data_IF_653109766250
#
_entry.id   IF_653109766250
#
_cell.length_a   1.000
_cell.length_b   1.000
_cell.length_c   1.000
_cell.angle_alpha   90.00
_cell.angle_beta   90.00
_cell.angle_gamma   90.00
#
_symmetry.space_group_name_H-M   'P 1'
#
loop_
_entity.id
_entity.type
_entity.pdbx_description
1 polymer ?
#
# COMPACT_ATOMS: atom_id res chain seq x y z
N UNK A 1 24.02 -49.42 -35.54
CA UNK A 1 24.20 -48.02 -34.56
C UNK A 1 24.29 -47.39 -35.66
N UNK A 2 23.62 -46.11 -35.42
CA UNK A 2 23.72 -44.93 -37.10
C UNK A 2 25.04 -44.10 -35.81
N UNK A 3 26.14 -44.44 -36.78
CA UNK A 3 27.15 -43.20 -36.23
C UNK A 3 27.20 -41.83 -36.55
N UNK A 4 26.08 -41.42 -35.64
CA UNK A 4 26.16 -39.70 -35.15
C UNK A 4 27.11 -39.09 -36.12
N UNK A 5 28.49 -39.28 -35.37
CA UNK A 5 29.62 -38.44 -36.13
C UNK A 5 29.67 -38.62 -37.63
N UNK A 6 29.85 -39.71 -38.23
CA UNK A 6 29.34 -39.85 -39.43
C UNK A 6 28.51 -38.92 -40.43
N UNK A 7 27.19 -39.13 -39.78
CA UNK A 7 26.10 -38.59 -40.48
C UNK A 7 26.25 -37.08 -40.47
N UNK A 8 26.44 -36.76 -39.23
CA UNK A 8 27.02 -35.20 -39.63
C UNK A 8 27.97 -34.51 -40.39
N UNK A 9 29.23 -35.11 -40.59
CA UNK A 9 30.28 -34.60 -41.44
C UNK A 9 29.81 -35.12 -42.87
N UNK A 10 28.77 -35.73 -43.02
CA UNK A 10 28.39 -36.29 -44.32
C UNK A 10 27.01 -34.59 -44.87
N UNK A 11 26.54 -34.54 -43.26
CA UNK A 11 25.48 -32.90 -43.61
C UNK A 11 26.29 -32.40 -43.30
N UNK A 12 27.20 -31.53 -43.32
CA UNK A 12 27.82 -30.42 -43.29
C UNK A 12 26.85 -29.03 -43.31
N UNK A 13 25.98 -29.21 -44.51
CA UNK A 13 25.37 -27.75 -44.80
C UNK A 13 24.29 -27.85 -43.80
N UNK A 14 23.67 -28.84 -43.33
CA UNK A 14 22.44 -29.06 -42.23
C UNK A 14 23.24 -28.67 -40.91
N UNK A 15 24.11 -29.45 -40.74
CA UNK A 15 24.86 -28.65 -39.35
C UNK A 15 25.30 -27.84 -38.52
N UNK A 16 26.08 -26.61 -40.15
CA UNK A 16 25.57 -25.05 -40.04
C UNK A 16 24.46 -24.60 -39.59
N UNK A 17 23.59 -24.88 -40.92
CA UNK A 17 22.27 -23.87 -40.55
C UNK A 17 21.83 -24.58 -39.17
N UNK A 18 21.84 -25.62 -38.24
CA UNK A 18 21.18 -25.85 -37.07
C UNK A 18 22.25 -25.03 -36.21
N UNK A 19 23.54 -24.64 -36.11
CA UNK A 19 24.58 -24.04 -35.25
C UNK A 19 24.15 -22.73 -35.26
N UNK A 20 23.54 -22.04 -36.43
CA UNK A 20 23.54 -20.55 -37.00
C UNK A 20 22.29 -20.51 -36.47
N UNK A 21 21.35 -21.39 -36.44
CA UNK A 21 19.66 -20.91 -35.40
C UNK A 21 19.91 -21.46 -34.10
N UNK A 22 21.07 -22.03 -33.55
CA UNK A 22 20.95 -21.97 -32.22
C UNK A 22 21.40 -21.06 -31.47
N UNK A 23 22.82 -20.53 -32.22
CA UNK A 23 23.13 -19.15 -32.12
C UNK A 23 22.42 -17.68 -31.85
N UNK A 24 21.72 -17.81 -33.02
CA UNK A 24 20.67 -16.68 -33.31
C UNK A 24 19.71 -17.20 -32.09
N UNK A 25 19.33 -17.67 -32.16
CA UNK A 25 17.72 -18.33 -31.12
C UNK A 25 18.11 -18.25 -29.84
N UNK A 26 19.39 -18.80 -29.47
CA UNK A 26 20.43 -18.80 -28.24
C UNK A 26 20.36 -17.07 -27.68
N UNK A 27 21.09 -16.19 -28.80
CA UNK A 27 21.09 -14.74 -28.43
C UNK A 27 19.84 -14.03 -28.56
N UNK A 28 19.13 -14.29 -28.72
CA UNK A 28 17.51 -13.62 -29.14
C UNK A 28 17.11 -14.03 -27.83
N UNK A 29 16.89 -15.59 -27.07
CA UNK A 29 16.29 -15.94 -25.62
C UNK A 29 17.33 -15.33 -24.86
N UNK A 30 18.17 -15.12 -24.60
CA UNK A 30 19.12 -14.10 -24.19
C UNK A 30 18.60 -12.73 -23.83
N UNK A 31 18.52 -12.37 -25.01
CA UNK A 31 18.01 -10.76 -24.91
C UNK A 31 16.57 -10.58 -24.07
N UNK A 32 15.23 -11.69 -24.78
CA UNK A 32 14.46 -11.25 -23.66
C UNK A 32 14.40 -11.92 -22.39
N UNK A 33 15.04 -12.54 -21.91
CA UNK A 33 14.97 -13.50 -20.49
C UNK A 33 15.09 -12.59 -19.09
N UNK A 34 14.12 -12.46 -18.45
CA UNK A 34 13.49 -12.28 -17.63
C UNK A 34 15.03 -11.37 -16.75
N UNK A 35 15.64 -10.70 -15.86
CA UNK A 35 16.46 -10.44 -15.37
C UNK A 35 16.50 -9.67 -14.09
N UNK A 36 15.86 -10.53 -12.62
CA UNK A 36 16.36 -10.38 -11.46
C UNK A 36 17.28 -10.56 -10.67
N UNK A 37 17.37 -10.22 -9.47
CA UNK A 37 18.78 -10.52 -8.55
C UNK A 37 17.98 -11.93 -7.98
N UNK A 38 16.73 -11.87 -7.66
CA UNK A 38 15.74 -13.40 -6.62
C UNK A 38 15.48 -14.00 -7.62
N UNK A 39 14.80 -15.12 -7.70
CA UNK A 39 13.61 -15.80 -9.09
C UNK A 39 12.57 -15.82 -7.94
N UNK A 40 11.48 -14.90 -8.51
CA UNK A 40 10.15 -14.84 -8.32
C UNK A 40 9.93 -16.29 -7.67
N UNK A 41 9.34 -15.98 -6.05
CA UNK A 41 8.50 -16.69 -5.20
C UNK A 41 6.90 -16.50 -5.12
N UNK A 42 6.14 -16.95 -5.52
CA UNK A 42 4.65 -16.53 -5.53
C UNK A 42 4.33 -17.12 -3.97
N UNK A 43 4.29 -16.15 -3.46
CA UNK A 43 3.82 -15.73 -1.77
C UNK A 43 2.28 -16.20 -1.33
N UNK A 44 2.33 -18.10 -1.05
CA UNK A 44 0.69 -18.49 -0.92
C UNK A 44 0.59 -18.14 0.34
N UNK A 45 0.50 -17.33 1.08
CA UNK A 45 0.04 -16.90 2.44
C UNK A 45 -0.73 -15.59 2.37
N UNK A 46 -1.87 -14.99 3.06
CA UNK A 46 -2.63 -14.26 3.33
C UNK A 46 -2.73 -14.25 4.81
N UNK A 47 -3.47 -13.11 5.27
CA UNK A 47 -3.08 -12.72 6.53
C UNK A 47 -4.51 -11.68 6.92
N UNK A 48 -5.58 -12.91 7.47
CA UNK A 48 -6.58 -11.63 7.94
C UNK A 48 -6.67 -11.02 9.02
N UNK A 49 -6.79 -9.89 9.11
CA UNK A 49 -6.50 -9.06 10.83
C UNK A 49 -8.05 -8.27 11.11
N UNK A 50 -8.45 -8.26 12.24
CA UNK A 50 -9.79 -8.12 12.46
C UNK A 50 -9.45 -7.72 14.41
N UNK A 51 -9.76 -5.79 14.34
CA UNK A 51 -9.95 -6.09 15.71
C UNK A 51 -11.28 -5.54 16.08
N UNK A 52 -11.25 -5.98 17.13
CA UNK A 52 -12.47 -5.76 18.13
C UNK A 52 -12.02 -5.36 19.21
N UNK A 53 -11.64 -3.73 19.76
CA UNK A 53 -11.76 -3.24 20.81
C UNK A 53 -12.11 -3.09 21.70
N UNK A 54 -11.98 -3.29 23.47
CA UNK A 54 -12.50 -3.44 24.53
C UNK A 54 -12.53 -5.03 24.91
N UNK A 55 -12.37 -5.93 23.49
CA UNK A 55 -12.63 -7.65 23.95
C UNK A 55 -10.98 -8.17 24.42
N UNK A 56 -11.83 -8.80 25.38
CA UNK A 56 -10.59 -9.76 25.77
C UNK A 56 -10.09 -11.01 24.53
N UNK A 57 -8.53 -11.77 24.65
CA UNK A 57 -8.20 -12.53 23.59
C UNK A 57 -9.33 -13.67 24.03
N UNK A 58 -10.02 -14.27 24.61
CA UNK A 58 -10.84 -15.49 24.40
C UNK A 58 -12.25 -15.07 23.93
N UNK A 59 -12.92 -13.80 24.41
CA UNK A 59 -13.95 -13.19 23.97
C UNK A 59 -13.34 -13.09 21.99
N UNK A 60 -12.19 -12.75 21.44
CA UNK A 60 -11.77 -12.33 20.44
C UNK A 60 -11.48 -13.63 19.40
N UNK A 61 -11.42 -14.61 20.37
CA UNK A 61 -11.09 -16.41 19.91
C UNK A 61 -12.57 -16.58 19.21
N UNK A 62 -13.92 -16.60 20.08
CA UNK A 62 -14.74 -16.95 19.97
C UNK A 62 -15.98 -16.71 19.21
N UNK A 63 -15.55 -15.13 19.31
CA UNK A 63 -16.85 -13.86 18.51
C UNK A 63 -16.40 -13.70 16.88
N UNK A 64 -15.05 -13.73 17.04
CA UNK A 64 -14.19 -13.07 15.65
C UNK A 64 -13.61 -14.03 14.83
N UNK A 65 -12.44 -14.97 15.67
CA UNK A 65 -11.33 -16.05 15.35
C UNK A 65 -12.25 -16.78 14.48
N UNK A 66 -13.26 -17.82 15.31
CA UNK A 66 -13.76 -19.27 14.74
C UNK A 66 -14.70 -18.61 13.93
N UNK A 67 -15.02 -17.54 13.99
CA UNK A 67 -16.17 -17.42 13.13
C UNK A 67 -15.56 -17.05 12.03
N UNK A 68 -14.94 -16.65 11.43
CA UNK A 68 -13.69 -16.15 10.27
C UNK A 68 -13.07 -17.51 9.85
N UNK A 69 -12.89 -18.47 10.83
CA UNK A 69 -11.67 -19.70 10.74
C UNK A 69 -12.99 -20.55 9.94
N UNK A 70 -13.91 -20.61 10.43
CA UNK A 70 -15.27 -21.59 9.92
C UNK A 70 -15.22 -21.19 8.31
N UNK A 71 -15.67 -20.03 8.48
CA UNK A 71 -16.05 -19.33 7.18
C UNK A 71 -14.69 -19.89 5.75
N UNK A 72 -13.37 -19.35 6.31
CA UNK A 72 -12.40 -19.70 6.05
C UNK A 72 -11.82 -20.92 5.36
N UNK A 73 -12.49 -22.17 6.24
CA UNK A 73 -11.89 -23.52 5.46
C UNK A 73 -12.66 -24.38 5.10
N UNK A 74 -13.67 -23.68 4.43
CA UNK A 74 -14.72 -23.98 3.53
C UNK A 74 -14.17 -23.77 2.14
N UNK A 75 -13.19 -23.16 1.85
CA UNK A 75 -12.48 -22.98 0.90
C UNK A 75 -11.56 -24.76 0.52
N UNK A 76 -11.31 -25.05 -0.89
CA UNK A 76 -10.88 -26.29 -0.95
C UNK A 76 -9.36 -26.39 -1.24
N UNK A 77 -8.98 -24.70 -1.32
CA UNK A 77 -7.73 -24.72 -2.17
C UNK A 77 -6.88 -24.29 -0.43
N UNK A 78 -7.24 -24.54 0.96
CA UNK A 78 -6.28 -23.83 1.76
C UNK A 78 -5.45 -25.74 2.55
N UNK A 79 -4.48 -24.84 2.76
CA UNK A 79 -3.64 -26.15 3.29
C UNK A 79 -3.64 -25.97 4.97
N UNK A 80 -3.11 -24.57 5.49
CA UNK A 80 -3.48 -24.82 6.84
C UNK A 80 -4.00 -23.19 7.00
N UNK A 81 -4.41 -23.03 8.54
CA UNK A 81 -5.03 -21.76 8.82
C UNK A 81 -4.40 -21.64 10.10
N UNK A 82 -3.47 -20.64 10.88
CA UNK A 82 -3.35 -20.40 11.70
C UNK A 82 -3.72 -19.32 12.66
N UNK A 83 -4.25 -19.09 13.95
CA UNK A 83 -4.96 -18.19 14.00
C UNK A 83 -4.45 -17.84 16.10
N UNK A 84 -4.05 -16.61 15.91
CA UNK A 84 -3.94 -15.70 17.11
C UNK A 84 -4.73 -15.02 17.84
N UNK A 85 -5.10 -15.34 18.40
CA UNK A 85 -6.32 -14.21 19.40
C UNK A 85 -5.29 -13.27 20.28
N UNK A 86 -5.64 -11.99 20.31
CA UNK A 86 -5.03 -11.17 21.58
C UNK A 86 -6.05 -10.50 21.78
N UNK A 87 -6.02 -9.81 23.06
CA UNK A 87 -6.72 -8.37 23.23
C UNK A 87 -6.89 -7.38 22.15
N UNK A 88 -8.15 -7.15 21.92
CA UNK A 88 -8.34 -6.14 21.31
C UNK A 88 -8.10 -6.89 19.29
N UNK A 89 -7.53 -7.91 19.18
CA UNK A 89 -7.07 -8.10 17.79
C UNK A 89 -7.10 -9.93 17.73
N UNK A 90 -7.63 -9.51 16.49
CA UNK A 90 -7.63 -11.44 15.73
C UNK A 90 -6.61 -11.31 15.06
N UNK A 91 -5.26 -12.27 14.37
CA UNK A 91 -4.94 -12.46 13.06
C UNK A 91 -4.67 -13.96 12.70
N UNK A 92 -5.45 -13.76 11.63
CA UNK A 92 -5.59 -15.31 10.99
C UNK A 92 -4.45 -15.36 9.82
N UNK A 93 -3.50 -16.16 9.97
CA UNK A 93 -2.60 -16.64 8.68
C UNK A 93 -3.45 -17.85 7.90
N UNK A 94 -3.38 -17.79 6.31
CA UNK A 94 -4.08 -18.48 5.93
C UNK A 94 -3.16 -18.91 4.65
N UNK A 95 -2.63 -20.52 4.43
CA UNK A 95 -1.89 -20.73 3.40
C UNK A 95 -2.54 -21.90 2.93
N UNK A 96 -2.18 -21.67 0.93
CA UNK A 96 -2.49 -22.48 0.04
C UNK A 96 -1.77 -23.79 -0.38
N UNK A 97 -2.55 -24.33 -0.53
CA UNK A 97 -1.85 -25.74 -0.87
C UNK A 97 -0.75 -25.53 -1.62
N UNK A 98 0.41 -26.18 -1.77
CA UNK A 98 1.55 -26.21 -2.60
C UNK A 98 1.34 -26.54 -3.98
N UNK A 99 0.46 -27.42 -4.45
CA UNK A 99 -0.67 -27.76 -5.88
C UNK A 99 -1.56 -26.42 -6.26
N UNK A 100 -1.50 -25.55 -5.98
CA UNK A 100 -1.95 -24.14 -6.46
C UNK A 100 -0.96 -23.72 -7.65
N UNK A 101 -1.54 -23.29 -8.42
CA UNK A 101 -1.01 -22.85 -9.52
C UNK A 101 -0.40 -21.62 -9.43
N UNK A 102 0.32 -20.58 -9.86
CA UNK A 102 0.92 -19.39 -9.64
C UNK A 102 -0.12 -18.40 -10.35
N UNK A 103 -0.71 -18.92 -11.59
CA UNK A 103 -2.22 -18.04 -11.43
C UNK A 103 -3.05 -18.34 -10.99
N UNK A 104 -3.34 -19.13 -10.54
CA UNK A 104 -4.47 -19.55 -9.81
C UNK A 104 -4.52 -18.49 -8.38
N UNK A 105 -3.65 -18.11 -7.76
CA UNK A 105 -3.34 -17.40 -6.53
C UNK A 105 -3.96 -16.48 -6.31
N UNK A 106 -3.83 -15.46 -7.03
CA UNK A 106 -4.70 -14.27 -7.27
C UNK A 106 -6.48 -14.92 -7.07
N UNK A 107 -6.92 -15.39 -7.80
CA UNK A 107 -7.99 -15.95 -8.01
C UNK A 107 -8.72 -16.22 -6.28
N UNK A 108 -7.85 -17.13 -5.95
CA UNK A 108 -8.01 -17.97 -4.82
C UNK A 108 -7.96 -16.58 -3.31
N UNK A 109 -7.08 -15.87 -3.72
CA UNK A 109 -7.07 -14.39 -2.99
C UNK A 109 -8.99 -13.76 -2.69
N UNK A 110 -9.37 -13.78 -4.01
CA UNK A 110 -10.31 -12.76 -4.25
C UNK A 110 -11.85 -13.89 -3.87
N UNK A 111 -11.41 -15.10 -3.61
CA UNK A 111 -12.23 -15.83 -2.36
C UNK A 111 -12.06 -15.68 -1.57
N UNK A 112 -10.70 -15.63 -0.70
CA UNK A 112 -10.51 -15.41 0.53
C UNK A 112 -11.37 -14.05 0.69
N UNK A 113 -11.40 -12.84 0.27
CA UNK A 113 -11.48 -11.97 0.73
C UNK A 113 -13.50 -11.64 0.64
N UNK A 114 -14.16 -12.32 -0.47
CA UNK A 114 -15.21 -13.11 -0.72
C UNK A 114 -15.59 -13.66 0.62
N UNK A 115 -14.94 -14.52 1.17
CA UNK A 115 -15.72 -15.72 2.22
C UNK A 115 -15.55 -14.52 3.70
N UNK A 116 -14.50 -13.99 3.47
CA UNK A 116 -14.65 -13.11 4.84
C UNK A 116 -15.22 -12.38 5.24
N UNK A 117 -15.43 -11.26 3.80
CA UNK A 117 -16.69 -10.34 3.77
C UNK A 117 -18.14 -11.07 3.98
N UNK A 118 -18.29 -11.92 3.38
CA UNK A 118 -19.89 -12.84 4.07
C UNK A 118 -20.06 -12.72 5.52
N UNK A 119 -18.92 -13.44 6.06
CA UNK A 119 -18.38 -13.38 7.70
C UNK A 119 -18.59 -12.45 8.52
N UNK A 120 -18.75 -11.11 8.05
CA UNK A 120 -18.69 -9.85 8.39
C UNK A 120 -20.12 -10.04 9.31
N UNK A 121 -21.33 -10.13 8.60
CA UNK A 121 -22.32 -10.55 8.81
C UNK A 121 -22.62 -11.04 10.26
N UNK A 122 -22.26 -11.90 10.39
CA UNK A 122 -22.13 -12.93 11.72
C UNK A 122 -21.01 -12.19 12.96
N UNK A 123 -20.21 -11.51 12.36
CA UNK A 123 -19.39 -10.83 14.16
C UNK A 123 -20.26 -9.85 14.37
N UNK A 124 -19.50 -9.72 15.96
CA UNK A 124 -20.16 -8.94 16.86
C UNK A 124 -20.17 -7.22 16.68
N UNK A 125 -21.30 -6.86 17.19
CA UNK A 125 -21.43 -5.32 17.28
C UNK A 125 -20.17 -4.59 17.73
N UNK A 126 -19.29 -3.77 16.84
CA UNK A 126 -18.16 -3.58 17.44
C UNK A 126 -16.91 -3.80 16.92
N UNK A 127 -16.85 -5.17 16.50
CA UNK A 127 -15.76 -5.70 15.82
C UNK A 127 -15.34 -4.54 14.19
N UNK A 128 -14.27 -4.47 13.92
CA UNK A 128 -14.11 -4.11 12.91
C UNK A 128 -14.19 -4.66 11.38
N UNK A 129 -13.95 -4.13 10.42
CA UNK A 129 -14.54 -4.96 8.98
C UNK A 129 -13.25 -6.06 9.28
N UNK A 130 -12.83 -7.08 9.08
CA UNK A 130 -12.11 -7.89 8.43
C UNK A 130 -10.68 -7.63 7.14
N UNK A 131 -9.75 -7.09 7.29
CA UNK A 131 -8.88 -6.62 6.31
C UNK A 131 -7.98 -7.76 6.18
N UNK A 132 -8.17 -8.76 4.64
CA UNK A 132 -6.84 -9.46 4.30
C UNK A 132 -5.98 -9.15 3.30
N UNK A 133 -4.67 -8.75 4.01
CA UNK A 133 -3.66 -8.77 3.59
C UNK A 133 -3.04 -10.15 2.52
N UNK A 134 -2.82 -9.96 1.42
CA UNK A 134 -1.98 -10.82 0.51
C UNK A 134 -1.37 -10.55 -0.12
N UNK A 135 -0.82 -9.01 0.07
CA UNK A 135 0.72 -8.45 -0.61
C UNK A 135 1.78 -8.71 0.12
N UNK A 136 2.24 -9.70 0.34
CA UNK A 136 3.58 -10.44 1.16
C UNK A 136 4.69 -10.39 0.18
N UNK A 137 4.16 -10.76 -1.07
CA UNK A 137 4.71 -11.26 -2.39
C UNK A 137 5.86 -9.74 -3.10
N UNK A 138 5.39 -8.85 -2.65
CA UNK A 138 6.09 -7.16 -3.61
C UNK A 138 7.59 -7.16 -2.65
N UNK A 139 8.87 -7.63 -3.79
CA UNK A 139 9.51 -7.73 -3.74
C UNK A 139 10.18 -5.86 -4.45
N UNK A 140 10.49 -4.68 -3.62
CA UNK A 140 10.92 -3.60 -3.76
C UNK A 140 12.07 -3.50 -4.36
N UNK A 141 12.39 -3.66 -5.68
CA UNK A 141 13.67 -3.84 -6.24
C UNK A 141 14.33 -2.03 -6.17
N UNK A 142 13.85 -1.14 -5.98
CA UNK A 142 14.56 0.22 -6.11
C UNK A 142 13.85 0.70 -4.79
N UNK A 143 14.88 1.55 -4.19
CA UNK A 143 14.12 2.57 -3.04
C UNK A 143 15.00 3.43 -3.56
N UNK A 144 14.20 4.72 -3.09
CA UNK A 144 14.77 6.46 -3.39
C UNK A 144 14.16 7.04 -1.65
N UNK A 145 15.32 7.80 -1.19
CA UNK A 145 14.89 8.34 -0.21
C UNK A 145 14.77 9.97 -1.01
N UNK A 146 13.34 10.51 -0.33
CA UNK A 146 13.47 11.99 -1.18
C UNK A 146 13.64 12.84 -0.15
N UNK A 147 14.33 14.06 -0.10
CA UNK A 147 14.80 15.02 0.55
C UNK A 147 14.29 16.12 -0.16
N UNK A 148 13.93 17.03 1.13
CA UNK A 148 14.04 18.18 0.85
C UNK A 148 14.14 19.59 1.77
N UNK A 149 15.46 20.38 0.95
CA UNK A 149 16.37 21.33 2.27
C UNK A 149 14.93 22.56 2.27
N UNK A 150 14.72 23.01 3.31
CA UNK A 150 13.36 23.79 4.19
C UNK A 150 12.11 23.77 3.45
N UNK A 151 11.56 22.39 3.12
CA UNK A 151 10.52 22.30 2.91
C UNK A 151 10.08 21.85 4.07
N UNK A 152 8.29 21.94 3.83
CA UNK A 152 7.57 21.44 4.88
C UNK A 152 7.26 19.90 4.66
N UNK A 153 6.94 19.07 5.73
CA UNK A 153 6.58 17.37 5.88
C UNK A 153 5.08 17.77 4.50
N UNK A 154 4.08 18.41 4.31
CA UNK A 154 3.55 18.29 3.44
C UNK A 154 3.50 18.61 2.33
N UNK A 155 4.68 19.25 1.46
CA UNK A 155 5.28 19.78 0.52
C UNK A 155 6.04 18.58 -0.06
N UNK A 156 6.44 18.01 1.10
CA UNK A 156 7.64 16.54 0.53
C UNK A 156 6.73 15.93 0.33
N UNK A 157 5.41 15.25 0.89
CA UNK A 157 4.77 14.78 0.40
C UNK A 157 3.96 14.43 -0.50
N UNK A 158 3.44 16.06 -1.09
CA UNK A 158 3.18 16.07 -2.39
C UNK A 158 3.79 15.64 -3.63
N UNK A 159 4.94 15.93 -3.35
CA UNK A 159 6.06 15.74 -4.15
C UNK A 159 6.01 14.46 -4.36
N UNK A 160 6.72 13.45 -3.51
CA UNK A 160 6.18 12.40 -2.96
C UNK A 160 5.45 11.62 -3.86
N UNK A 161 4.26 12.36 -3.71
CA UNK A 161 2.83 11.75 -4.55
C UNK A 161 2.74 11.87 -6.23
N UNK A 162 3.38 13.02 -6.29
CA UNK A 162 3.76 13.39 -7.79
C UNK A 162 4.69 12.34 -8.19
N UNK A 163 5.48 11.98 -8.22
CA UNK A 163 6.56 11.41 -8.36
C UNK A 163 5.89 9.91 -8.47
N UNK A 164 5.15 9.22 -6.94
CA UNK A 164 4.69 8.04 -7.05
C UNK A 164 3.50 7.80 -8.65
N UNK A 165 2.91 8.92 -8.53
CA UNK A 165 2.18 8.64 -9.70
C UNK A 165 2.72 8.61 -10.91
N UNK A 166 3.53 9.52 -11.67
CA UNK A 166 4.50 9.52 -12.87
C UNK A 166 5.63 8.12 -13.17
N UNK A 167 5.79 8.08 -11.94
CA UNK A 167 6.50 6.33 -11.89
C UNK A 167 6.00 5.36 -12.10
N UNK A 168 4.34 5.32 -11.06
CA UNK A 168 3.74 4.26 -11.73
C UNK A 168 3.14 3.94 -12.86
N UNK A 169 3.30 5.28 -13.76
CA UNK A 169 2.82 4.83 -15.31
C UNK A 169 3.82 4.00 -16.20
N UNK A 170 5.01 4.19 -15.99
CA UNK A 170 5.99 3.31 -16.55
C UNK A 170 5.78 1.73 -16.62
N UNK A 171 6.02 1.39 -17.86
CA UNK A 171 5.81 -0.27 -18.40
C UNK A 171 6.64 -0.81 -17.23
N UNK A 172 6.48 -2.11 -16.93
CA UNK A 172 7.34 -2.58 -15.90
C UNK A 172 7.29 -2.99 -14.72
N UNK A 173 6.90 -1.19 -14.14
CA UNK A 173 6.70 -0.68 -12.86
C UNK A 173 5.34 -1.67 -12.82
N UNK A 174 5.13 -2.14 -11.43
CA UNK A 174 3.85 -3.21 -11.22
C UNK A 174 3.57 -2.12 -9.77
N UNK A 175 4.31 -1.53 -9.10
CA UNK A 175 3.43 -0.58 -7.25
C UNK A 175 4.46 0.04 -7.06
N UNK A 176 4.53 1.40 -6.81
CA UNK A 176 4.82 2.19 -6.18
C UNK A 176 4.14 2.24 -4.50
N UNK A 177 5.05 2.62 -3.76
CA UNK A 177 4.64 2.70 -2.39
C UNK A 177 5.84 3.65 -1.56
N UNK A 178 5.01 4.92 -0.69
CA UNK A 178 5.89 5.60 0.18
C UNK A 178 5.45 5.23 1.26
N UNK A 179 7.02 5.68 2.24
CA UNK A 179 7.01 5.09 3.76
C UNK A 179 7.72 6.69 4.18
N UNK A 180 7.29 6.85 5.04
CA UNK A 180 7.92 8.11 6.04
C UNK A 180 7.17 8.90 6.14
N UNK A 181 5.47 8.91 5.32
CA UNK A 181 4.60 9.94 5.47
C UNK A 181 3.90 10.17 6.25
N UNK A 182 3.89 11.21 6.95
CA UNK A 182 3.08 11.41 8.06
C UNK A 182 1.47 11.87 8.00
N UNK A 183 0.73 11.41 8.64
CA UNK A 183 -0.57 12.32 7.87
C UNK A 183 -1.09 13.22 9.12
N UNK A 184 -1.51 14.32 7.96
CA UNK A 184 -2.16 15.19 8.71
C UNK A 184 -3.41 14.96 9.71
N UNK A 185 -3.73 15.57 10.66
CA UNK A 185 -4.73 15.70 11.65
C UNK A 185 -4.72 16.85 12.20
N UNK A 186 -6.05 17.24 12.28
CA UNK A 186 -7.07 17.89 13.67
C UNK A 186 -6.52 18.03 15.05
N UNK A 187 -5.78 18.57 15.66
CA UNK A 187 -6.07 18.11 16.92
C UNK A 187 -6.99 19.23 17.56
N UNK A 188 -7.96 18.81 18.16
CA UNK A 188 -8.82 19.55 19.15
C UNK A 188 -8.65 19.44 20.66
N UNK A 189 -7.96 20.55 21.47
CA UNK A 189 -7.34 20.30 22.32
C UNK A 189 -8.67 20.73 23.20
N UNK A 190 -9.13 20.24 24.13
CA UNK A 190 -10.08 21.01 24.80
C UNK A 190 -9.25 21.40 25.95
N UNK A 191 -10.14 22.84 26.40
CA UNK A 191 -9.76 23.75 27.75
C UNK A 191 -10.67 22.96 28.64
N UNK A 192 -10.18 22.74 29.76
CA UNK A 192 -10.89 21.67 30.86
C UNK A 192 -11.40 22.88 31.81
N UNK A 193 -11.04 24.02 32.22
CA UNK A 193 -11.35 25.63 33.08
C UNK A 193 -12.48 25.99 31.92
N UNK A 194 -12.73 26.53 30.40
CA UNK A 194 -13.50 26.89 30.07
C UNK A 194 -14.88 25.96 29.84
N UNK A 195 -14.36 25.07 29.82
CA UNK A 195 -15.48 24.35 29.95
C UNK A 195 -16.23 23.90 31.08
N UNK A 196 -15.75 23.73 32.16
CA UNK A 196 -16.24 23.43 33.66
C UNK A 196 -17.15 25.10 33.71
N UNK A 197 -16.29 26.03 33.51
CA UNK A 197 -17.20 27.48 33.49
C UNK A 197 -18.17 27.54 32.68
N UNK A 198 -18.28 27.00 31.31
CA UNK A 198 -19.86 27.12 30.43
C UNK A 198 -20.48 25.76 30.44
N UNK A 199 -20.12 24.73 31.47
CA UNK A 199 -20.85 23.97 31.78
C UNK A 199 -20.76 22.85 30.79
N UNK A 200 -19.97 23.02 29.90
CA UNK A 200 -19.74 21.80 28.72
C UNK A 200 -18.94 20.60 28.99
N UNK A 201 -20.02 19.46 28.55
CA UNK A 201 -19.15 18.17 29.04
C UNK A 201 -18.47 17.62 27.68
N UNK A 202 -17.31 16.62 27.89
CA UNK A 202 -16.14 16.27 26.42
C UNK A 202 -16.98 15.35 25.75
N UNK A 203 -18.28 14.71 26.53
CA UNK A 203 -19.07 13.85 25.83
C UNK A 203 -19.70 14.12 24.72
N UNK A 204 -20.33 15.42 25.54
CA UNK A 204 -21.44 16.17 23.84
C UNK A 204 -20.78 16.72 23.10
N UNK A 205 -19.57 17.25 22.93
CA UNK A 205 -18.52 17.70 22.11
C UNK A 205 -18.21 16.29 21.52
N UNK A 206 -17.74 15.47 21.76
CA UNK A 206 -17.90 13.87 20.85
C UNK A 206 -18.88 13.58 19.83
N UNK A 207 -19.83 13.71 21.04
CA UNK A 207 -21.38 13.71 19.97
C UNK A 207 -21.66 14.03 18.91
N UNK A 208 -21.65 15.97 19.10
CA UNK A 208 -22.05 16.60 18.25
C UNK A 208 -20.65 16.70 16.98
N UNK A 209 -19.50 16.41 17.28
CA UNK A 209 -18.48 16.55 16.50
C UNK A 209 -18.67 14.77 15.04
N UNK A 210 -18.95 13.95 16.00
CA UNK A 210 -19.52 12.68 14.97
C UNK A 210 -21.00 13.07 14.51
N UNK A 211 -21.36 13.46 15.54
CA UNK A 211 -23.33 13.64 14.36
C UNK A 211 -22.91 14.93 13.43
N UNK A 212 -22.03 15.52 13.14
CA UNK A 212 -22.08 17.13 12.39
C UNK A 212 -21.08 16.57 11.05
N UNK A 213 -19.99 15.66 11.60
CA UNK A 213 -19.45 15.45 10.59
C UNK A 213 -19.97 14.12 9.41
N UNK A 214 -21.13 13.78 9.24
CA UNK A 214 -22.00 12.29 8.56
C UNK A 214 -22.58 13.33 7.29
N UNK A 215 -22.20 13.11 6.09
CA UNK A 215 -23.27 12.74 5.09
C UNK A 215 -24.37 12.08 5.20
N UNK A 216 -25.66 13.14 5.25
CA UNK A 216 -26.92 12.65 5.78
C UNK A 216 -27.64 12.53 3.85
N UNK A 217 -28.57 11.26 3.74
CA UNK A 217 -29.37 11.85 2.21
C UNK A 217 -30.58 12.13 2.80
N UNK A 218 -30.76 13.63 2.22
CA UNK A 218 -32.16 14.27 2.57
C UNK A 218 -33.06 14.24 1.53
N UNK A 219 -33.15 13.26 0.58
CA UNK A 219 -33.99 13.03 -0.70
C UNK A 219 -33.79 14.39 -1.58
N UNK A 220 -35.20 14.06 -2.42
CA UNK A 220 -35.37 14.97 -3.50
C UNK A 220 -37.12 16.08 -3.21
N UNK A 221 -36.94 16.96 -3.71
CA UNK A 221 -37.43 17.79 -3.58
C UNK A 221 -38.11 17.64 -5.66
N UNK A 222 -39.50 17.07 -5.35
CA UNK A 222 -40.22 17.45 -6.42
C UNK A 222 -41.02 18.28 -7.33
N UNK A 223 -41.25 18.79 -7.95
CA UNK A 223 -41.75 20.27 -7.91
C UNK A 223 -43.03 19.92 -9.46
N UNK A 224 -42.84 18.77 -9.75
CA UNK A 224 -43.74 18.05 -11.04
C UNK A 224 -42.86 17.78 -12.20
N UNK A 225 -42.13 19.15 -12.76
CA UNK A 225 -41.34 19.47 -13.80
C UNK A 225 -39.95 19.03 -13.86
N UNK A 226 -39.63 19.08 -12.29
CA UNK A 226 -38.02 18.72 -12.11
C UNK A 226 -37.81 18.20 -10.65
N UNK A 227 -36.93 17.06 -10.79
CA UNK A 227 -36.36 16.46 -9.37
C UNK A 227 -35.31 16.94 -9.26
N UNK A 228 -35.44 17.84 -8.04
CA UNK A 228 -34.35 18.46 -7.83
C UNK A 228 -33.64 17.63 -6.35
N UNK A 229 -32.28 17.18 -5.96
CA UNK A 229 -31.43 16.46 -5.06
C UNK A 229 -31.17 17.08 -4.06
N UNK A 230 -31.90 17.49 -3.01
CA UNK A 230 -31.69 18.47 -1.55
C UNK A 230 -30.52 17.35 -0.86
N UNK A 231 -29.62 18.77 -1.37
CA UNK A 231 -27.70 17.99 -0.23
C UNK A 231 -27.60 18.75 0.80
N UNK A 232 -27.62 18.32 1.87
CA UNK A 232 -26.42 19.11 2.94
C UNK A 232 -25.49 19.04 3.32
N UNK A 233 -25.29 19.57 3.07
CA UNK A 233 -23.22 20.18 2.74
C UNK A 233 -22.63 20.01 3.72
N UNK A 234 -22.74 19.65 5.03
CA UNK A 234 -22.42 20.13 6.49
C UNK A 234 -20.55 20.00 6.58
N UNK A 235 -20.08 19.50 5.82
CA UNK A 235 -18.97 18.76 5.65
C UNK A 235 -17.42 19.75 6.04
N UNK A 236 -16.94 19.67 7.01
CA UNK A 236 -15.94 20.78 7.46
C UNK A 236 -14.80 20.84 6.27
N UNK A 237 -14.79 22.15 5.81
CA UNK A 237 -13.65 22.35 4.68
C UNK A 237 -11.88 22.31 5.34
N UNK A 238 -12.60 23.84 6.43
CA UNK A 238 -11.45 24.56 7.12
C UNK A 238 -11.44 24.04 8.58
N UNK A 239 -10.26 24.59 9.05
CA UNK A 239 -9.90 24.62 10.43
C UNK A 239 -11.22 25.41 11.11
N UNK A 240 -11.45 26.49 10.40
CA UNK A 240 -12.64 28.01 10.98
C UNK A 240 -13.53 27.29 11.16
N UNK A 241 -14.24 26.21 10.38
CA UNK A 241 -15.24 26.07 9.62
C UNK A 241 -15.66 25.04 10.94
N UNK A 242 -14.67 24.14 10.97
CA UNK A 242 -14.62 23.39 12.68
C UNK A 242 -14.74 24.30 13.92
N UNK A 243 -14.22 25.24 13.82
CA UNK A 243 -14.28 26.31 15.13
C UNK A 243 -15.36 27.18 14.96
N UNK A 244 -15.98 27.13 14.59
CA UNK A 244 -17.93 27.62 14.18
C UNK A 244 -18.85 26.80 14.70
N UNK A 245 -18.61 25.40 14.72
CA UNK A 245 -19.53 24.49 15.05
C UNK A 245 -19.89 25.21 16.59
N UNK A 246 -21.83 24.76 16.42
CA UNK A 246 -22.26 25.22 18.02
C UNK A 246 -22.25 23.78 18.79
N UNK A 247 -21.93 24.01 20.44
CA UNK A 247 -22.12 22.84 20.61
C UNK A 247 -23.19 23.61 21.82
N UNK A 248 -24.01 22.73 22.26
CA UNK A 248 -25.03 23.22 23.60
C UNK A 248 -24.42 23.38 24.62
N UNK A 249 -24.54 24.60 25.28
CA UNK A 249 -23.78 24.51 26.77
C UNK A 249 -24.96 24.19 27.62
N UNK A 250 -24.58 25.14 28.92
CA UNK A 250 -25.42 24.83 30.39
C UNK A 250 -26.78 25.99 30.24
N UNK A 251 -28.25 25.58 30.22
CA UNK A 251 -29.44 26.51 30.29
C UNK A 251 -29.40 26.53 28.78
N UNK A 252 -29.37 25.83 27.60
CA UNK A 252 -29.43 25.83 26.10
C UNK A 252 -28.73 27.28 25.33
N UNK A 253 -27.54 27.46 25.88
CA UNK A 253 -26.88 28.62 25.37
C UNK A 253 -26.12 27.55 24.11
N UNK A 254 -25.96 28.29 23.20
CA UNK A 254 -25.23 27.60 21.68
C UNK A 254 -23.88 28.75 22.11
N UNK A 255 -22.68 27.68 21.82
CA UNK A 255 -21.34 28.16 22.38
C UNK A 255 -20.47 27.53 21.22
N UNK A 256 -19.76 28.46 20.50
CA UNK A 256 -18.97 27.74 19.51
C UNK A 256 -17.39 26.67 20.07
N UNK A 257 -17.27 25.74 19.41
CA UNK A 257 -16.17 24.50 19.77
C UNK A 257 -14.87 25.51 19.73
N UNK A 258 -14.41 26.99 18.89
CA UNK A 258 -13.35 27.77 19.28
C UNK A 258 -13.34 28.45 20.76
N UNK A 259 -14.51 28.41 21.51
CA UNK A 259 -14.83 28.95 22.40
C UNK A 259 -14.56 28.03 23.74
N UNK A 260 -14.38 27.08 23.66
CA UNK A 260 -13.63 25.91 24.48
C UNK A 260 -13.20 24.77 24.71
N UNK A 261 -12.32 24.83 22.94
CA UNK A 261 -10.60 24.32 22.34
C UNK A 261 -10.27 24.66 21.38
N UNK A 262 -8.95 24.75 21.81
CA UNK A 262 -8.07 25.01 20.97
C UNK A 262 -7.87 24.06 19.30
N UNK A 263 -7.62 24.31 18.23
CA UNK A 263 -8.03 23.89 16.67
C UNK A 263 -6.90 24.00 16.15
N UNK A 264 -6.45 23.32 15.80
CA UNK A 264 -4.50 23.32 15.00
C UNK A 264 -4.67 22.20 13.91
N UNK A 265 -4.24 22.65 13.17
CA UNK A 265 -3.19 21.63 11.90
C UNK A 265 -2.29 20.87 12.70
N UNK A 266 -2.13 19.77 12.71
CA UNK A 266 -1.04 19.24 13.18
C UNK A 266 -1.05 17.94 12.27
N UNK A 267 0.05 17.28 12.81
CA UNK A 267 0.55 15.93 12.53
C UNK A 267 0.11 14.58 13.66
N UNK A 268 -0.08 13.17 13.54
CA UNK A 268 -0.16 12.57 13.81
C UNK A 268 1.02 11.77 15.09
N UNK A 269 0.71 12.15 16.21
CA UNK A 269 1.46 12.04 16.97
C UNK A 269 1.21 10.53 18.02
N UNK A 270 2.02 10.07 18.82
CA UNK A 270 3.18 9.47 18.03
C UNK A 270 3.39 9.08 16.74
N UNK A 271 4.38 9.78 15.61
CA UNK A 271 4.52 9.33 14.24
C UNK A 271 4.98 7.94 13.75
N UNK A 272 3.90 6.65 13.52
CA UNK A 272 3.94 5.78 12.98
C UNK A 272 5.58 5.50 12.51
N UNK A 273 5.88 5.75 11.03
CA UNK A 273 6.79 5.66 10.40
C UNK A 273 7.64 7.08 10.04
N UNK A 274 8.58 7.22 10.18
CA UNK A 274 9.23 8.11 10.16
C UNK A 274 10.94 7.29 9.45
N UNK A 275 11.11 8.46 8.02
CA UNK A 275 12.47 8.11 7.81
C UNK A 275 13.33 9.58 7.80
N UNK A 276 14.37 8.55 7.95
CA UNK A 276 15.81 9.84 7.71
C UNK A 276 16.99 9.04 6.79
N UNK A 277 17.27 9.91 5.94
CA UNK A 277 18.77 10.24 5.15
C UNK A 277 19.45 11.33 5.64
N UNK A 278 20.71 11.05 5.80
CA UNK A 278 22.30 12.04 6.35
C UNK A 278 21.79 12.58 7.13
N UNK A 279 21.10 12.46 8.59
CA UNK A 279 20.34 13.22 9.51
C UNK A 279 18.83 14.39 9.20
N UNK A 280 18.61 14.42 7.64
CA UNK A 280 17.52 15.02 7.53
C UNK A 280 16.13 14.13 7.21
N UNK A 281 15.33 14.61 7.61
CA UNK A 281 13.93 14.25 7.10
C UNK A 281 13.62 13.32 5.69
N UNK A 282 13.44 12.29 5.27
CA UNK A 282 13.16 12.07 3.81
C UNK A 282 11.96 11.45 4.17
N UNK A 283 10.93 10.69 2.36
CA UNK A 283 10.54 10.54 2.41
C UNK A 283 10.72 9.20 1.67
N UNK A 284 10.51 8.02 1.73
CA UNK A 284 10.71 6.58 1.24
C UNK A 284 10.08 6.53 -0.27
N UNK A 285 10.30 6.11 -1.19
CA UNK A 285 9.61 5.73 -2.61
C UNK A 285 10.01 4.45 -3.30
N UNK A 286 9.54 3.57 -2.48
CA UNK A 286 9.56 1.99 -2.82
C UNK A 286 8.93 1.29 -4.19
N UNK A 287 9.61 0.81 -5.18
CA UNK A 287 9.17 0.94 -6.62
C UNK A 287 9.46 -0.59 -7.09
N UNK A 288 8.40 -1.18 -7.26
CA UNK A 288 8.50 -3.07 -7.14
C UNK A 288 7.98 -2.78 -8.83
N UNK A 289 8.87 -3.83 -9.14
CA UNK A 289 8.61 -4.32 -10.81
C UNK A 289 7.67 -5.39 -11.13
N UNK A 290 7.59 -5.42 -12.36
CA UNK A 290 6.42 -6.13 -12.76
C UNK A 290 7.04 -7.48 -12.48
N UNK A 291 6.34 -8.80 -12.71
CA UNK A 291 6.44 -10.39 -12.67
C UNK A 291 7.00 -10.49 -14.00
N UNK A 292 8.14 -11.25 -14.24
CA UNK A 292 9.06 -11.56 -15.38
C UNK A 292 9.89 -10.35 -15.92
N UNK A 293 9.68 -9.29 -15.59
CA UNK A 293 10.64 -8.20 -16.22
C UNK A 293 12.08 -7.65 -16.06
N UNK A 294 12.69 -6.75 -16.76
CA UNK A 294 14.19 -6.70 -16.55
C UNK A 294 14.65 -5.35 -15.98
N UNK A 295 14.91 -5.67 -14.34
CA UNK A 295 14.62 -4.47 -13.65
C UNK A 295 16.20 -3.63 -14.64
N UNK A 296 16.85 -4.33 -14.99
CA UNK A 296 18.03 -2.96 -15.32
C UNK A 296 17.12 -1.97 -16.58
N UNK A 297 16.31 -2.32 -16.93
CA UNK A 297 15.53 -1.90 -18.61
C UNK A 297 14.84 -0.41 -17.50
N UNK A 298 13.79 -1.42 -16.61
CA UNK A 298 13.14 -0.53 -15.53
C UNK A 298 14.04 0.61 -14.76
N UNK A 299 14.73 -0.17 -14.20
CA UNK A 299 15.61 0.92 -13.40
C UNK A 299 16.16 2.38 -14.47
N UNK A 300 16.41 2.08 -15.44
CA UNK A 300 17.18 3.49 -16.48
C UNK A 300 16.02 4.35 -16.66
N UNK A 301 14.40 3.48 -16.96
CA UNK A 301 13.00 4.44 -17.21
C UNK A 301 12.77 5.21 -15.97
N UNK A 302 12.78 4.70 -14.86
CA UNK A 302 12.61 5.12 -13.74
C UNK A 302 13.45 6.36 -13.30
N UNK A 303 15.19 6.28 -13.90
CA UNK A 303 16.35 7.26 -13.46
C UNK A 303 15.81 8.56 -14.26
N UNK A 304 15.48 7.64 -15.65
CA UNK A 304 15.43 8.94 -16.77
C UNK A 304 13.97 9.83 -16.54
N UNK A 305 13.00 8.99 -15.72
CA UNK A 305 11.60 9.95 -15.16
C UNK A 305 12.09 10.87 -14.33
N UNK A 306 12.76 10.06 -13.14
CA UNK A 306 13.14 10.98 -11.93
C UNK A 306 13.86 12.56 -12.08
N UNK A 307 14.87 12.46 -13.26
CA UNK A 307 15.41 13.53 -14.16
C UNK A 307 15.12 14.33 -14.47
N UNK A 308 13.86 13.62 -15.51
CA UNK A 308 12.94 14.83 -16.22
C UNK A 308 12.11 15.46 -15.17
N UNK A 309 11.33 15.15 -14.38
CA UNK A 309 10.58 15.20 -12.98
C UNK A 309 11.40 16.35 -12.12
N UNK A 310 12.70 16.24 -11.76
CA UNK A 310 13.98 16.84 -10.90
C UNK A 310 14.09 18.25 -12.00
N UNK A 311 13.89 18.33 -13.41
CA UNK A 311 14.04 19.08 -14.18
C UNK A 311 13.28 20.16 -14.44
N UNK A 312 11.79 19.39 -14.77
CA UNK A 312 10.71 20.64 -14.85
C UNK A 312 9.84 20.83 -13.80
N UNK A 313 9.88 19.70 -12.78
CA UNK A 313 8.74 20.07 -11.69
C UNK A 313 9.00 19.97 -9.96
N UNK A 314 9.98 19.47 -10.17
CA UNK A 314 10.43 19.68 -8.26
C UNK A 314 11.29 20.65 -8.43
N UNK A 315 10.93 21.56 -7.36
CA UNK A 315 11.97 22.76 -6.46
C UNK A 315 13.15 22.54 -6.77
N UNK A 316 14.14 23.25 -6.69
CA UNK A 316 15.53 23.74 -6.45
C UNK A 316 15.39 23.28 -4.94
N UNK A 317 16.57 21.71 -4.65
CA UNK A 317 16.73 21.88 -3.42
C UNK A 317 15.61 20.30 -2.92
N UNK A 318 14.97 20.31 -3.94
CA UNK A 318 14.58 18.02 -3.47
C UNK A 318 15.10 17.59 -4.13
N UNK A 319 15.75 16.88 -3.29
CA UNK A 319 16.33 15.26 -3.99
C UNK A 319 16.33 14.10 -3.96
N UNK A 320 16.28 13.16 -5.01
CA UNK A 320 16.31 11.88 -4.74
C UNK A 320 17.08 11.07 -4.61
N UNK A 321 17.65 10.34 -3.42
CA UNK A 321 18.88 10.05 -2.96
C UNK A 321 18.36 7.80 -3.65
N UNK A 322 19.33 7.51 -3.87
CA UNK A 322 19.21 5.61 -3.76
C UNK A 322 19.85 5.09 -2.60
N UNK A 323 18.83 4.57 -1.83
CA UNK A 323 19.26 3.94 -0.91
C UNK A 323 19.29 2.39 -1.51
N UNK A 324 18.59 1.84 -1.75
CA UNK A 324 18.60 0.68 -2.37
C UNK A 324 18.31 0.47 -4.26
N UNK A 325 19.25 -0.23 -4.71
CA UNK A 325 19.29 -0.05 -6.30
C UNK A 325 20.00 -1.48 -7.49
N UNK A 326 18.47 -2.23 -6.86
CA UNK A 326 18.94 -3.87 -7.40
C UNK A 326 19.30 -3.35 -8.42
N UNK A 327 18.73 -3.08 -10.05
CA UNK A 327 19.41 -2.88 -11.40
C UNK A 327 21.12 -2.26 -11.07
N UNK A 328 21.23 -1.96 -10.66
CA UNK A 328 23.14 -1.80 -10.45
C UNK A 328 23.74 -3.26 -10.17
N UNK A 329 23.50 -3.57 -9.22
CA UNK A 329 23.87 -5.14 -8.71
C UNK A 329 23.45 -6.07 -9.40
N UNK A 330 22.22 -6.35 -9.91
CA UNK A 330 22.35 -7.11 -11.19
C UNK A 330 23.07 -7.11 -12.86
N UNK A 331 23.31 -5.86 -12.64
CA UNK A 331 24.52 -5.25 -14.20
C UNK A 331 25.61 -5.49 -13.50
N UNK A 332 26.26 -5.57 -12.30
CA UNK A 332 27.28 -6.08 -12.03
C UNK A 332 27.50 -7.55 -12.15
N UNK A 333 26.64 -8.30 -11.44
CA UNK A 333 26.41 -9.83 -11.46
C UNK A 333 26.55 -10.35 -13.03
N UNK A 334 26.31 -9.83 -14.02
CA UNK A 334 25.82 -10.53 -15.32
C UNK A 334 27.31 -10.51 -15.93
N UNK A 335 27.84 -8.78 -15.59
CA UNK A 335 29.63 -8.69 -15.95
C UNK A 335 30.27 -9.62 -15.51
N UNK A 336 30.37 -9.67 -14.29
CA UNK A 336 31.67 -10.94 -13.64
C UNK A 336 31.14 -12.44 -13.98
N UNK A 337 29.73 -12.71 -14.23
CA UNK A 337 29.36 -14.04 -14.64
C UNK A 337 30.32 -14.55 -16.42
N UNK A 338 30.10 -12.70 -16.88
CA UNK A 338 30.52 -13.07 -18.43
C UNK A 338 31.69 -12.52 -18.35
N UNK A 339 32.73 -11.88 -17.82
CA UNK A 339 33.85 -12.40 -17.57
C UNK A 339 34.98 -12.76 -16.81
N UNK A 340 34.59 -14.25 -16.75
CA UNK A 340 35.16 -15.51 -16.06
C UNK A 340 36.90 -15.68 -16.54
N UNK A 341 37.38 -15.13 -17.54
CA UNK A 341 38.47 -15.25 -18.16
C UNK A 341 39.82 -14.50 -18.56
N UNK A 342 39.65 -13.35 -17.52
CA UNK A 342 40.53 -12.20 -17.53
C UNK A 342 41.96 -12.31 -16.68
N UNK A 343 41.59 -13.44 -16.14
CA UNK A 343 42.55 -13.61 -14.67
C UNK A 343 43.19 -15.32 -14.63
N UNK A 344 43.27 -15.73 -15.63
CA UNK A 344 43.98 -16.75 -16.18
C UNK A 344 45.01 -17.00 -16.91
#
# INVERSE_FOLDING_TARGET
MIDISKWAFENKKLIYFLIAVLIVGGAYSSYEMSKLEDPEVTVKVAMVVTTYPGASAHQVELEVTDVLEKNIRTMGNIDNVESYSYNDLSLIQVELKTTVKEADVEQCWDLLRRKVANAQAELPEGAATPLVKDDFGNVYGMFYALTGDGLQDRELSDYAELIKREVSELDGVERVDLYGKREECINISLLQDRMANLGVKPAEVLATLNGQNKTTYTGYYDNGDNRIRVTVSDKFKTVEDIGRMLIQGHDDDQLRLSDIARIEKDYENPTRNELFYDRQRAMGILIAASSGSDIIKIGKRVEQKLDELKAERLPTGVECHKVFYQPERVSLSLIHISEPTRHS
#
